data_IF_955704449562
#
_entry.id   IF_955704449562
#
_cell.length_a   1.000
_cell.length_b   1.000
_cell.length_c   1.000
_cell.angle_alpha   90.00
_cell.angle_beta   90.00
_cell.angle_gamma   90.00
#
_symmetry.space_group_name_H-M   'P 1'
#
loop_
_entity.id
_entity.type
_entity.pdbx_description
1 polymer ?
#
# COMPACT_ATOMS: atom_id res chain seq x y z
N UNK A 1 91.74 29.18 34.14
CA UNK A 1 90.45 27.71 35.13
C UNK A 1 89.90 28.57 34.34
N UNK A 2 89.34 27.80 32.92
CA UNK A 2 87.59 27.94 32.67
C UNK A 2 87.15 26.91 33.20
N UNK A 3 85.63 26.97 33.43
CA UNK A 3 85.00 26.06 33.86
C UNK A 3 83.90 25.87 32.84
N UNK A 4 83.82 24.70 31.93
CA UNK A 4 82.57 24.78 31.20
C UNK A 4 81.40 24.19 31.82
N UNK A 5 79.91 24.93 31.24
CA UNK A 5 78.80 24.53 31.86
C UNK A 5 78.15 23.36 30.65
N UNK A 6 77.43 22.40 30.53
CA UNK A 6 76.79 21.33 29.96
C UNK A 6 75.56 21.32 30.37
N UNK A 7 74.83 22.17 29.45
CA UNK A 7 73.35 21.86 29.34
C UNK A 7 72.66 20.88 28.71
N UNK A 8 72.06 20.01 29.68
CA UNK A 8 71.30 18.57 29.35
C UNK A 8 69.99 19.28 28.98
N UNK A 9 69.66 18.91 27.48
CA UNK A 9 68.36 19.26 27.12
C UNK A 9 67.34 17.99 27.22
N UNK A 10 66.35 18.26 27.81
CA UNK A 10 65.64 17.20 28.42
C UNK A 10 64.44 17.55 27.27
N UNK A 11 63.91 16.16 26.27
CA UNK A 11 63.30 16.23 25.12
C UNK A 11 62.04 15.62 25.80
N UNK A 12 60.96 16.30 25.59
CA UNK A 12 59.50 15.80 26.44
C UNK A 12 59.10 14.97 24.73
N UNK A 13 58.96 13.71 25.13
CA UNK A 13 57.90 12.73 24.32
C UNK A 13 56.46 12.93 24.56
N UNK A 14 55.89 13.78 23.57
CA UNK A 14 54.42 13.93 23.51
C UNK A 14 53.44 12.67 22.80
N UNK A 15 53.16 11.65 23.87
CA UNK A 15 52.08 10.64 23.05
C UNK A 15 50.93 11.24 22.44
N UNK A 16 50.62 11.44 21.16
CA UNK A 16 49.62 11.87 20.51
C UNK A 16 48.54 10.81 20.75
N UNK A 17 47.83 10.49 21.67
CA UNK A 17 46.76 9.07 21.41
C UNK A 17 45.39 9.75 20.40
N UNK A 18 45.65 8.69 19.11
CA UNK A 18 44.66 9.01 18.33
C UNK A 18 43.34 8.41 18.71
N UNK A 19 42.40 9.38 18.86
CA UNK A 19 40.89 8.76 19.04
C UNK A 19 40.42 8.38 17.78
N UNK A 20 40.71 7.31 17.23
CA UNK A 20 39.82 6.56 16.13
C UNK A 20 38.16 6.38 16.57
N UNK A 21 37.21 7.55 15.57
CA UNK A 21 36.46 7.41 15.72
C UNK A 21 35.74 6.62 14.44
N UNK A 22 35.60 5.21 15.40
CA UNK A 22 34.75 4.15 14.58
C UNK A 22 33.34 4.79 14.15
N UNK A 23 32.65 5.48 12.89
CA UNK A 23 31.87 5.72 12.35
C UNK A 23 30.90 4.13 12.39
N UNK A 24 29.89 3.83 13.33
CA UNK A 24 28.80 2.83 13.00
C UNK A 24 28.16 2.94 11.68
N UNK A 25 28.27 1.70 10.70
CA UNK A 25 27.58 1.99 9.53
C UNK A 25 26.51 2.25 9.85
N UNK A 26 25.31 3.38 8.85
CA UNK A 26 23.81 3.79 9.14
C UNK A 26 23.29 2.53 8.32
N UNK A 27 22.40 1.80 9.08
CA UNK A 27 21.79 0.32 8.70
C UNK A 27 20.94 1.00 7.88
N UNK A 28 20.80 0.72 6.18
CA UNK A 28 20.57 0.93 5.64
C UNK A 28 18.77 0.69 5.26
N UNK A 29 17.55 1.57 5.45
CA UNK A 29 16.58 1.55 5.74
C UNK A 29 15.92 0.26 4.70
N UNK A 30 14.80 -0.45 5.86
CA UNK A 30 14.28 -1.74 5.18
C UNK A 30 13.47 -1.07 3.70
N UNK A 31 13.38 -2.29 3.00
CA UNK A 31 12.51 -1.95 1.37
C UNK A 31 11.30 -2.35 1.85
N UNK A 32 10.17 -1.46 1.61
CA UNK A 32 9.02 -1.16 1.53
C UNK A 32 7.79 -0.80 0.36
N UNK A 33 7.32 -2.08 -0.61
CA UNK A 33 6.96 -1.54 -2.03
C UNK A 33 5.52 -2.13 -1.76
N UNK A 34 4.90 -0.11 -2.25
CA UNK A 34 3.82 -0.27 -2.19
C UNK A 34 2.82 -0.62 -3.39
N UNK A 35 2.15 -1.71 -3.43
CA UNK A 35 1.00 -2.02 -4.79
C UNK A 35 -0.50 -1.73 -4.66
N UNK A 36 -1.03 -1.51 -6.08
CA UNK A 36 -2.76 -1.56 -5.81
C UNK A 36 -3.02 -0.73 -6.45
N UNK A 37 -4.19 -0.34 -6.47
CA UNK A 37 -5.45 0.65 -7.11
C UNK A 37 -5.26 1.70 -6.16
N UNK A 38 -5.99 2.67 -6.59
CA UNK A 38 -6.66 4.10 -5.82
C UNK A 38 -6.92 4.14 -4.20
N UNK A 39 -6.95 2.86 -3.39
CA UNK A 39 -7.33 2.97 -2.85
C UNK A 39 -5.34 2.95 -1.53
N UNK A 40 -5.10 1.97 -2.54
CA UNK A 40 -3.44 2.37 -2.12
C UNK A 40 -2.64 3.25 -2.30
N UNK A 41 -3.11 4.65 -3.36
CA UNK A 41 -2.59 5.31 -3.97
C UNK A 41 -3.23 6.76 -3.31
N UNK A 42 -3.92 6.45 -2.46
CA UNK A 42 -4.48 7.57 -1.36
C UNK A 42 -5.46 8.78 -2.63
N UNK A 43 -6.26 8.15 -3.44
CA UNK A 43 -7.29 8.84 -4.12
C UNK A 43 -8.59 9.24 -2.79
N UNK A 44 -8.66 10.63 -3.03
CA UNK A 44 -9.90 11.18 -1.65
C UNK A 44 -8.61 12.38 -1.21
N UNK A 45 -7.85 12.20 -0.92
CA UNK A 45 -7.05 12.90 0.42
C UNK A 45 -6.70 14.48 -0.21
N UNK A 46 -6.82 14.60 -1.89
CA UNK A 46 -7.11 15.72 -2.28
C UNK A 46 -5.44 16.46 -2.50
N UNK A 47 -4.52 15.93 -1.85
CA UNK A 47 -2.95 16.15 -1.86
C UNK A 47 -2.36 14.88 -3.15
N UNK A 48 -1.74 15.17 -3.99
CA UNK A 48 -1.15 14.70 -4.56
C UNK A 48 0.62 14.75 -4.98
N UNK A 49 1.09 13.42 -5.10
CA UNK A 49 2.35 13.95 -5.42
C UNK A 49 2.46 13.99 -6.99
N UNK A 50 3.67 15.13 -7.35
CA UNK A 50 3.78 15.37 -8.56
C UNK A 50 4.89 14.48 -9.29
N UNK A 51 4.66 13.30 -9.43
CA UNK A 51 5.55 12.36 -10.07
C UNK A 51 5.22 12.31 -11.96
N UNK A 52 4.41 13.14 -12.06
CA UNK A 52 4.48 13.16 -13.78
C UNK A 52 3.65 11.70 -14.18
N UNK A 53 2.66 11.34 -13.19
CA UNK A 53 1.79 10.57 -13.57
C UNK A 53 0.46 10.51 -13.62
N UNK A 54 -0.45 9.67 -13.82
CA UNK A 54 -2.16 9.87 -13.91
C UNK A 54 -2.42 8.59 -12.06
N UNK A 55 -1.25 8.40 -11.63
CA UNK A 55 -1.49 7.22 -10.65
C UNK A 55 -2.43 7.89 -9.61
N UNK A 56 -2.35 9.84 -9.13
CA UNK A 56 -3.08 10.04 -8.12
C UNK A 56 -2.43 9.53 -6.83
N UNK A 57 -1.03 9.51 -6.66
CA UNK A 57 -0.06 8.72 -5.35
C UNK A 57 -0.14 9.93 -4.29
N UNK A 58 -0.31 9.55 -2.66
CA UNK A 58 -0.56 11.04 -1.85
C UNK A 58 0.58 10.74 -0.80
N UNK A 59 1.23 11.77 -0.06
CA UNK A 59 1.36 11.78 0.92
C UNK A 59 1.38 11.30 2.11
N UNK A 60 -0.23 11.77 2.15
CA UNK A 60 -1.51 10.79 3.00
C UNK A 60 -1.71 9.59 2.83
N UNK A 61 -1.39 8.76 1.68
CA UNK A 61 -1.90 7.61 1.39
C UNK A 61 -1.54 6.69 2.50
N UNK A 62 -1.88 5.32 3.03
CA UNK A 62 -1.84 5.01 4.12
C UNK A 62 -0.52 4.63 4.17
N UNK A 63 0.75 3.69 2.87
CA UNK A 63 1.75 3.51 2.53
C UNK A 63 2.67 4.97 2.62
N UNK A 64 2.85 5.74 2.34
CA UNK A 64 3.39 7.14 2.80
C UNK A 64 3.16 7.25 4.02
N UNK A 65 2.46 7.36 5.05
CA UNK A 65 2.08 7.39 6.34
C UNK A 65 3.36 6.43 7.04
N UNK A 66 2.94 5.35 6.89
CA UNK A 66 3.55 3.90 7.33
C UNK A 66 5.49 4.28 6.98
N UNK A 67 5.54 4.41 5.66
CA UNK A 67 7.06 4.71 5.76
C UNK A 67 7.48 5.47 5.84
N UNK A 68 7.22 6.69 6.56
CA UNK A 68 7.65 7.95 7.01
C UNK A 68 7.66 7.73 8.25
N UNK A 69 6.78 6.88 9.21
CA UNK A 69 6.54 6.52 10.54
C UNK A 69 7.36 5.31 11.03
N UNK A 70 7.83 4.67 10.22
CA UNK A 70 8.74 3.34 10.41
C UNK A 70 9.88 3.91 9.83
N UNK A 71 10.13 4.96 9.09
CA UNK A 71 11.62 5.11 8.66
C UNK A 71 12.27 4.09 7.24
N UNK A 72 10.70 3.85 6.54
CA UNK A 72 11.03 2.47 5.35
C UNK A 72 11.39 3.22 3.95
N UNK A 73 11.72 2.93 3.34
CA UNK A 73 12.71 2.92 2.00
C UNK A 73 11.41 2.74 1.01
N UNK A 74 10.14 3.51 0.73
CA UNK A 74 9.19 3.47 0.16
C UNK A 74 9.77 3.64 -1.73
N UNK A 75 8.98 2.32 -2.08
CA UNK A 75 8.40 2.37 -3.54
C UNK A 75 7.61 2.19 -3.71
N UNK A 76 6.81 3.46 -3.97
CA UNK A 76 5.52 3.74 -4.20
C UNK A 76 4.64 3.46 -5.89
N UNK A 77 4.41 2.14 -6.35
CA UNK A 77 3.62 1.32 -7.04
C UNK A 77 2.74 1.62 -7.34
N UNK A 78 1.21 1.62 -6.26
CA UNK A 78 -0.22 2.17 -6.62
C UNK A 78 -0.39 2.54 -7.81
N UNK A 79 -1.54 2.73 -8.24
CA UNK A 79 -1.92 3.97 -9.31
C UNK A 79 -3.28 3.65 -8.98
N UNK A 80 -3.99 4.89 -9.40
CA UNK A 80 -5.68 4.83 -9.38
C UNK A 80 -6.23 4.12 -10.94
N UNK A 81 -7.16 3.36 -10.53
CA UNK A 81 -8.03 2.81 -11.71
C UNK A 81 -7.15 1.14 -11.85
N UNK A 82 -6.21 0.82 -11.24
CA UNK A 82 -5.43 -0.73 -11.25
C UNK A 82 -6.57 -1.76 -10.89
N UNK A 83 -6.55 -2.96 -11.85
CA UNK A 83 -6.82 -4.34 -11.78
C UNK A 83 -6.05 -5.18 -11.34
N UNK A 84 -6.26 -6.31 -11.25
CA UNK A 84 -5.19 -7.45 -10.78
C UNK A 84 -4.35 -7.64 -12.15
N UNK A 85 -4.32 -7.55 -13.38
CA UNK A 85 -3.85 -7.67 -14.49
C UNK A 85 -2.76 -6.02 -14.95
N UNK A 86 -3.34 -4.93 -14.41
CA UNK A 86 -2.26 -3.71 -14.20
C UNK A 86 -1.30 -3.83 -13.31
N UNK A 87 -1.32 -4.46 -12.17
CA UNK A 87 -0.89 -4.30 -10.84
C UNK A 87 0.11 -5.54 -11.52
N UNK A 88 -0.57 -6.44 -11.72
CA UNK A 88 0.74 -8.12 -12.42
C UNK A 88 1.43 -7.35 -13.78
N UNK A 89 1.26 -6.83 -14.70
CA UNK A 89 2.38 -6.49 -15.76
C UNK A 89 2.91 -4.94 -15.60
N UNK A 90 2.41 -3.71 -14.49
CA UNK A 90 3.25 -2.92 -14.68
C UNK A 90 3.69 -2.42 -13.07
N UNK A 91 3.47 -3.26 -11.67
CA UNK A 91 4.36 -2.50 -11.07
C UNK A 91 5.33 -3.84 -9.82
N UNK A 92 4.67 -4.85 -10.39
CA UNK A 92 5.26 -6.37 -9.85
C UNK A 92 6.94 -5.90 -10.46
N UNK A 93 7.31 -5.43 -11.00
CA UNK A 93 8.81 -4.89 -11.53
C UNK A 93 9.48 -4.49 -10.19
N UNK A 94 8.98 -3.55 -9.80
CA UNK A 94 9.23 -3.11 -8.70
C UNK A 94 9.89 -4.42 -7.27
N UNK A 95 9.47 -5.11 -7.35
CA UNK A 95 9.68 -6.54 -6.02
C UNK A 95 10.80 -7.31 -6.74
N UNK A 96 11.67 -7.69 -5.69
CA UNK A 96 13.09 -8.30 -5.84
C UNK A 96 13.54 -9.05 -4.48
N UNK A 97 14.28 -9.25 -4.49
CA UNK A 97 14.58 -11.01 -3.26
C UNK A 97 15.11 -10.02 -2.37
N UNK A 98 15.36 -8.82 -2.36
CA UNK A 98 15.45 -7.91 -1.32
C UNK A 98 14.46 -7.01 -0.56
N UNK A 99 13.28 -7.58 -1.61
CA UNK A 99 11.86 -6.63 -0.75
C UNK A 99 11.78 -7.03 0.81
N UNK A 100 11.89 -6.28 1.58
CA UNK A 100 11.40 -6.37 3.13
C UNK A 100 9.74 -6.84 3.59
N UNK A 101 8.98 -5.87 2.76
CA UNK A 101 7.75 -5.47 3.06
C UNK A 101 7.04 -5.10 1.57
N UNK A 102 5.87 -6.08 1.42
CA UNK A 102 4.82 -5.47 0.94
C UNK A 102 3.65 -5.14 1.36
N UNK A 103 2.64 -3.67 0.80
CA UNK A 103 1.56 -3.60 1.24
C UNK A 103 0.73 -3.71 0.00
N UNK A 104 -0.55 -4.54 -0.34
CA UNK A 104 -1.73 -4.37 -1.55
C UNK A 104 -2.83 -4.15 -1.75
N UNK A 105 -3.32 -3.14 -1.93
CA UNK A 105 -5.11 -2.90 -2.52
C UNK A 105 -5.45 -3.25 -3.50
N UNK A 106 -5.93 -4.64 -4.31
CA UNK A 106 -6.69 -4.43 -5.81
C UNK A 106 -7.52 -5.54 -5.46
N UNK A 107 -8.63 -5.13 -6.69
CA UNK A 107 -10.00 -5.71 -6.98
C UNK A 107 -11.18 -5.18 -7.20
N UNK A 108 -11.33 -3.82 -6.08
CA UNK A 108 -12.31 -2.98 -5.93
C UNK A 108 -12.76 -2.84 -8.02
N UNK A 109 -11.92 -2.68 -8.36
CA UNK A 109 -11.55 -2.17 -9.95
C UNK A 109 -12.01 -3.15 -10.92
N UNK A 110 -12.06 -4.20 -10.10
CA UNK A 110 -12.46 -5.78 -11.25
C UNK A 110 -13.17 -5.68 -11.21
N UNK A 111 -14.55 -5.52 -9.80
CA UNK A 111 -15.25 -5.54 -9.80
C UNK A 111 -16.38 -4.98 -10.07
N UNK A 112 -15.52 -3.48 -10.72
CA UNK A 112 -16.40 -2.72 -10.98
C UNK A 112 -16.98 -1.56 -10.23
N UNK A 113 -16.40 -1.52 -9.17
CA UNK A 113 -17.17 -0.90 -7.71
C UNK A 113 -17.07 0.70 -8.15
N UNK A 114 -16.28 1.29 -8.78
CA UNK A 114 -16.14 3.00 -9.15
C UNK A 114 -18.18 3.27 -10.16
N UNK A 115 -18.33 1.47 -10.73
CA UNK A 115 -19.38 1.63 -12.24
C UNK A 115 -20.62 1.96 -11.04
N UNK A 116 -20.64 0.53 -10.16
CA UNK A 116 -21.68 0.54 -9.64
C UNK A 116 -22.07 1.63 -8.85
N UNK A 117 -21.58 1.99 -7.85
CA UNK A 117 -21.41 3.43 -7.15
C UNK A 117 -22.10 4.50 -8.02
N UNK A 118 -21.87 4.91 -9.06
CA UNK A 118 -22.26 5.31 -10.42
C UNK A 118 -23.99 5.07 -10.87
N UNK A 119 -23.76 4.17 -10.61
CA UNK A 119 -25.42 3.34 -11.40
C UNK A 119 -25.94 3.61 -10.43
N UNK A 120 -25.91 3.37 -9.03
CA UNK A 120 -26.63 3.66 -7.72
C UNK A 120 -26.85 4.79 -7.42
N UNK A 121 -25.90 5.73 -7.84
CA UNK A 121 -26.34 7.14 -7.14
C UNK A 121 -27.30 7.83 -7.99
N UNK A 122 -27.60 7.36 -8.69
CA UNK A 122 -29.11 7.49 -10.13
C UNK A 122 -30.37 7.51 -9.27
N UNK A 123 -31.18 8.41 -9.85
CA UNK A 123 -32.61 8.14 -9.17
C UNK A 123 -33.05 6.83 -9.72
N UNK A 124 -33.64 6.42 -8.70
CA UNK A 124 -34.35 4.57 -9.13
C UNK A 124 -35.06 4.58 -10.20
N UNK A 125 -35.37 5.23 -10.72
CA UNK A 125 -36.44 4.85 -12.23
C UNK A 125 -35.36 5.36 -13.48
N UNK A 126 -34.21 5.51 -13.58
CA UNK A 126 -33.01 5.70 -14.15
C UNK A 126 -32.18 4.26 -14.07
N UNK A 127 -32.01 3.91 -12.58
CA UNK A 127 -30.71 3.13 -12.11
C UNK A 127 -31.14 1.46 -12.27
N UNK A 128 -30.70 0.91 -12.58
CA UNK A 128 -30.41 -0.32 -12.23
C UNK A 128 -29.06 -0.87 -11.34
N UNK A 129 -29.64 -0.34 -9.76
CA UNK A 129 -28.52 -0.48 -8.80
C UNK A 129 -28.54 -1.46 -8.46
N UNK A 130 -29.26 -2.71 -8.43
CA UNK A 130 -29.36 -4.20 -8.12
C UNK A 130 -29.01 -4.99 -9.05
N UNK A 131 -29.25 -4.90 -10.20
CA UNK A 131 -28.64 -5.53 -11.10
C UNK A 131 -26.59 -5.29 -11.64
N UNK A 132 -26.86 -4.26 -11.37
CA UNK A 132 -24.91 -4.09 -11.18
C UNK A 132 -24.35 -4.47 -9.62
N UNK A 133 -25.31 -4.25 -8.52
CA UNK A 133 -24.53 -5.13 -7.68
C UNK A 133 -23.88 -6.76 -7.45
N UNK A 134 -25.49 -7.55 -8.37
CA UNK A 134 -25.08 -8.86 -8.58
C UNK A 134 -24.56 -9.17 -9.44
N UNK A 135 -23.80 -8.36 -10.12
CA UNK A 135 -22.89 -8.41 -11.58
C UNK A 135 -21.13 -8.27 -10.92
N UNK A 136 -21.25 -7.45 -10.04
CA UNK A 136 -19.44 -6.84 -8.83
C UNK A 136 -19.72 -8.42 -8.09
N UNK A 137 -20.96 -8.99 -7.44
CA UNK A 137 -20.82 -9.90 -6.85
C UNK A 137 -20.66 -11.04 -7.50
N UNK A 138 -21.33 -11.27 -8.84
CA UNK A 138 -20.83 -12.52 -9.34
C UNK A 138 -19.50 -12.66 -9.65
N UNK A 139 -18.71 -11.53 -10.30
CA UNK A 139 -17.20 -11.20 -10.32
C UNK A 139 -16.34 -11.55 -9.12
N UNK A 140 -16.88 -10.80 -8.27
CA UNK A 140 -16.24 -11.23 -6.63
C UNK A 140 -16.33 -12.89 -6.34
N UNK A 141 -17.05 -13.60 -6.38
CA UNK A 141 -16.82 -15.07 -6.24
C UNK A 141 -16.56 -15.62 -7.33
N UNK A 142 -16.41 -15.40 -8.64
CA UNK A 142 -16.60 -16.63 -9.56
C UNK A 142 -15.24 -16.02 -10.30
N UNK A 143 -14.88 -14.86 -10.33
CA UNK A 143 -13.80 -14.40 -11.58
C UNK A 143 -12.34 -13.53 -10.27
N UNK A 144 -12.64 -13.00 -9.58
CA UNK A 144 -11.52 -12.62 -8.94
C UNK A 144 -10.76 -13.67 -7.92
N UNK A 145 -11.22 -14.63 -7.49
CA UNK A 145 -10.15 -15.48 -6.36
C UNK A 145 -8.91 -15.97 -7.48
N UNK A 146 -9.23 -16.54 -8.36
CA UNK A 146 -7.86 -16.72 -9.46
C UNK A 146 -7.65 -15.92 -9.85
N UNK A 147 -8.00 -14.59 -10.17
CA UNK A 147 -7.00 -13.66 -11.08
C UNK A 147 -6.03 -13.29 -9.25
N UNK A 148 -6.25 -12.87 -7.78
CA UNK A 148 -5.43 -12.77 -6.75
C UNK A 148 -4.99 -13.81 -6.83
N UNK A 149 -5.12 -15.49 -6.60
CA UNK A 149 -4.14 -16.15 -6.24
C UNK A 149 -3.36 -16.55 -6.99
N UNK A 150 -3.41 -15.78 -8.36
CA UNK A 150 -2.35 -15.89 -9.52
C UNK A 150 -1.32 -14.63 -9.34
N UNK A 151 -2.03 -13.56 -8.99
CA UNK A 151 -1.29 -12.18 -8.73
C UNK A 151 -0.47 -12.52 -7.30
N UNK A 152 -1.14 -12.99 -6.02
CA UNK A 152 -0.66 -13.30 -4.94
C UNK A 152 0.79 -14.29 -4.93
N UNK A 153 0.42 -15.51 -5.64
CA UNK A 153 1.70 -16.54 -6.08
C UNK A 153 3.44 -15.44 -7.05
N UNK A 154 3.07 -14.25 -7.93
CA UNK A 154 3.82 -13.80 -8.68
C UNK A 154 4.36 -13.06 -7.71
N UNK A 155 3.72 -11.92 -7.06
CA UNK A 155 4.46 -11.41 -5.41
C UNK A 155 5.12 -12.43 -4.78
N UNK A 156 4.90 -13.86 -4.16
CA UNK A 156 6.04 -14.55 -3.17
C UNK A 156 7.21 -14.87 -4.44
N UNK A 157 7.12 -15.14 -5.37
CA UNK A 157 7.95 -15.83 -6.20
C UNK A 157 9.07 -14.46 -6.59
N UNK A 158 8.51 -13.50 -6.58
CA UNK A 158 9.56 -12.11 -7.18
C UNK A 158 10.11 -11.58 -5.64
N UNK A 159 9.59 -11.50 -4.34
CA UNK A 159 9.84 -11.20 -3.31
C UNK A 159 9.74 -12.14 -1.70
N UNK A 160 10.66 -13.41 -1.76
CA UNK A 160 10.22 -14.71 -1.82
C UNK A 160 10.21 -14.59 0.04
N UNK A 161 10.91 -13.63 0.29
CA UNK A 161 11.57 -13.29 1.98
C UNK A 161 10.58 -11.66 2.70
N UNK A 162 9.37 -11.42 1.61
CA UNK A 162 9.18 -10.33 2.57
C UNK A 162 7.46 -10.54 3.12
N UNK A 163 7.67 -9.86 4.02
CA UNK A 163 6.22 -9.61 4.77
C UNK A 163 5.27 -8.85 3.93
N UNK A 164 4.02 -9.73 3.75
CA UNK A 164 3.20 -9.01 2.64
C UNK A 164 2.34 -8.88 2.98
N UNK A 165 1.36 -7.43 3.13
CA UNK A 165 0.08 -7.36 3.72
C UNK A 165 -1.12 -6.84 2.13
N UNK A 166 -1.70 -7.94 2.97
CA UNK A 166 -3.20 -7.21 1.43
C UNK A 166 -4.20 -6.62 2.29
N UNK A 167 -4.27 -5.52 2.32
CA UNK A 167 -5.37 -4.17 2.74
C UNK A 167 -7.03 -4.32 2.22
N UNK A 168 -7.70 -4.90 2.96
CA UNK A 168 -8.80 -4.61 2.35
C UNK A 168 -9.41 -3.08 2.10
N UNK A 169 -11.35 -3.14 2.07
CA UNK A 169 -12.04 -1.51 1.61
C UNK A 169 -12.43 -1.91 2.61
N UNK A 170 -12.84 0.05 3.29
CA UNK A 170 -14.04 0.29 3.93
C UNK A 170 -15.16 0.02 3.28
N UNK A 171 -16.01 0.41 4.53
CA UNK A 171 -17.52 0.24 4.15
C UNK A 171 -17.96 1.70 3.69
N UNK A 172 -18.31 1.85 2.67
CA UNK A 172 -18.83 3.28 2.25
C UNK A 172 -19.84 3.92 3.12
N UNK A 173 -21.13 3.41 3.40
CA UNK A 173 -21.79 4.20 3.79
C UNK A 173 -22.12 4.00 5.49
N UNK A 174 -22.19 4.91 6.04
CA UNK A 174 -22.53 4.89 7.87
C UNK A 174 -23.86 4.69 7.99
N UNK A 175 -24.66 4.37 7.06
CA UNK A 175 -26.23 4.22 7.15
C UNK A 175 -26.90 5.69 6.79
N UNK A 176 -26.43 6.25 6.40
CA UNK A 176 -26.88 7.89 5.72
C UNK A 176 -26.31 8.39 4.52
N UNK A 177 -27.24 8.85 3.26
CA UNK A 177 -26.73 9.34 2.31
C UNK A 177 -26.70 10.82 2.91
N UNK A 178 -24.84 11.48 3.11
CA UNK A 178 -25.28 12.53 2.56
C UNK A 178 -24.82 13.28 1.78
N UNK A 179 -25.88 13.61 0.56
CA UNK A 179 -25.55 13.88 -0.87
C UNK A 179 -26.14 14.63 -0.81
N UNK A 180 -27.50 15.64 -1.41
CA UNK A 180 -28.58 15.78 -1.50
C UNK A 180 -28.29 15.76 -3.33
N UNK A 181 -27.34 15.04 -3.96
CA UNK A 181 -27.68 14.95 -5.60
C UNK A 181 -27.45 13.31 -6.31
N UNK A 182 -27.30 12.29 -4.97
CA UNK A 182 -27.14 11.20 -4.97
C UNK A 182 -28.58 10.72 -4.38
N UNK A 183 -29.10 9.52 -4.88
CA UNK A 183 -30.11 8.65 -4.37
C UNK A 183 -29.89 6.93 -4.09
N UNK A 184 -29.57 6.83 -2.85
CA UNK A 184 -28.83 5.72 -2.48
C UNK A 184 -30.06 5.43 -1.71
N UNK A 185 -30.80 4.16 -1.52
CA UNK A 185 -31.66 3.53 -0.83
C UNK A 185 -31.23 3.20 0.29
N UNK A 186 -31.52 3.09 1.33
CA UNK A 186 -31.38 2.27 2.51
C UNK A 186 -30.79 0.50 2.35
N UNK A 187 -31.44 0.30 1.96
CA UNK A 187 -31.24 -1.13 1.07
C UNK A 187 -30.67 -1.49 0.24
N UNK A 188 -30.00 -0.26 -0.95
CA UNK A 188 -28.60 -0.26 -1.26
C UNK A 188 -27.57 0.22 -1.20
N UNK A 189 -27.81 1.27 -0.06
CA UNK A 189 -26.22 1.27 0.82
C UNK A 189 -25.89 -0.02 1.69
N UNK A 190 -26.82 -0.54 2.13
CA UNK A 190 -26.41 -2.18 2.99
C UNK A 190 -26.30 -3.20 2.09
N UNK A 191 -26.77 -3.07 1.00
CA UNK A 191 -26.22 -4.03 -0.31
C UNK A 191 -24.81 -3.53 -0.55
N UNK A 192 -24.16 -2.70 -0.92
CA UNK A 192 -23.23 -2.33 -0.98
C UNK A 192 -21.74 -2.16 -0.57
N UNK A 193 -22.78 -2.15 1.45
CA UNK A 193 -21.41 -2.12 2.63
C UNK A 193 -21.27 -4.05 2.17
N UNK A 194 -22.58 -4.50 2.28
CA UNK A 194 -22.50 -6.16 2.26
C UNK A 194 -21.16 -6.97 1.25
N UNK A 195 -21.48 -5.96 0.08
CA UNK A 195 -20.53 -6.54 -1.09
C UNK A 195 -19.09 -5.98 -1.35
N UNK A 196 -18.60 -4.56 -0.20
CA UNK A 196 -17.41 -4.40 0.28
C UNK A 196 -16.81 -5.35 1.71
N UNK A 197 -18.00 -6.18 2.06
CA UNK A 197 -17.30 -7.11 3.06
C UNK A 197 -17.39 -7.98 2.71
N UNK A 198 -18.12 -8.62 1.21
CA UNK A 198 -17.28 -10.03 0.35
C UNK A 198 -16.35 -9.80 -0.32
N UNK A 199 -15.88 -8.93 -1.08
CA UNK A 199 -14.43 -8.41 -1.60
C UNK A 199 -13.97 -8.58 -0.74
N UNK A 200 -14.04 -7.99 0.81
CA UNK A 200 -12.86 -8.14 1.60
C UNK A 200 -12.93 -9.11 2.53
N UNK A 201 -13.47 -10.61 2.35
CA UNK A 201 -13.78 -11.93 2.66
C UNK A 201 -12.64 -13.25 1.60
N UNK A 202 -13.09 -12.76 0.31
CA UNK A 202 -12.34 -13.03 -1.03
C UNK A 202 -10.55 -12.86 -0.74
N UNK A 203 -10.72 -11.00 -0.73
CA UNK A 203 -9.25 -10.58 -0.28
C UNK A 203 -8.93 -11.49 1.20
N UNK A 204 -9.37 -11.59 1.84
CA UNK A 204 -8.44 -13.05 3.26
C UNK A 204 -8.15 -13.96 3.04
N UNK A 205 -9.37 -14.67 1.77
CA UNK A 205 -8.90 -15.99 1.95
C UNK A 205 -8.23 -15.98 1.11
N UNK A 206 -7.82 -15.29 0.15
CA UNK A 206 -6.67 -15.64 -1.04
C UNK A 206 -4.99 -15.01 -0.41
N UNK A 207 -5.23 -14.20 0.32
CA UNK A 207 -4.10 -13.92 1.40
C UNK A 207 -3.34 -14.57 2.37
N UNK A 208 -4.39 -15.60 2.95
CA UNK A 208 -4.20 -16.43 3.89
C UNK A 208 -3.56 -17.56 3.44
N UNK A 209 -4.41 -17.67 2.16
CA UNK A 209 -3.41 -19.37 1.16
C UNK A 209 -2.13 -19.27 0.49
N UNK A 210 -1.61 -17.83 0.70
CA UNK A 210 -0.04 -17.58 0.61
C UNK A 210 0.55 -17.23 1.47
N UNK A 211 -0.40 -17.70 2.68
CA UNK A 211 0.72 -17.30 3.87
C UNK A 211 1.30 -15.24 4.21
N UNK A 212 0.08 -14.40 3.90
CA UNK A 212 -0.08 -13.30 3.65
C UNK A 212 -0.63 -12.28 4.61
N UNK A 213 -0.67 -11.67 5.04
CA UNK A 213 -1.15 -11.06 6.60
C UNK A 213 -2.56 -10.03 5.60
N UNK A 214 -3.92 -10.06 6.28
CA UNK A 214 -4.70 -9.06 5.94
C UNK A 214 -4.86 -8.01 7.21
N UNK A 215 -5.14 -6.91 6.70
CA UNK A 215 -5.67 -6.04 6.98
C UNK A 215 -6.87 -5.50 7.07
N UNK A 216 -8.02 -5.90 7.89
CA UNK A 216 -9.60 -5.27 7.82
C UNK A 216 -9.59 -4.32 7.85
N UNK A 217 -10.15 -3.25 7.01
CA UNK A 217 -10.31 -1.28 7.61
C UNK A 217 -12.03 -1.36 8.16
N UNK A 218 -12.87 -2.29 8.32
CA UNK A 218 -14.02 -2.90 8.39
C UNK A 218 -14.40 -2.73 10.00
N UNK A 219 -13.30 -2.96 10.49
CA UNK A 219 -13.26 -3.07 12.46
C UNK A 219 -12.78 -2.36 12.87
#
# INVERSE_FOLDING_TARGET
MARTRTFGALAALGVATALTVTATPASAASSYVALGDSYSSGVGTRTYINDGTSCQRSVYAYPSLIAANKGLALNFRACSGAKVADVTNTQLSALGSGTTYVSISVGGNDAGFADVLTECAQPGWMSDCNGAIDDAQYIINNVLPGRLSTLYSSIRAKAPNARVTVVGYPRIFNGEDCNAFTWFSPTEESRLNSTADLLNSKLSAQASAKGFSFANPTS
#
